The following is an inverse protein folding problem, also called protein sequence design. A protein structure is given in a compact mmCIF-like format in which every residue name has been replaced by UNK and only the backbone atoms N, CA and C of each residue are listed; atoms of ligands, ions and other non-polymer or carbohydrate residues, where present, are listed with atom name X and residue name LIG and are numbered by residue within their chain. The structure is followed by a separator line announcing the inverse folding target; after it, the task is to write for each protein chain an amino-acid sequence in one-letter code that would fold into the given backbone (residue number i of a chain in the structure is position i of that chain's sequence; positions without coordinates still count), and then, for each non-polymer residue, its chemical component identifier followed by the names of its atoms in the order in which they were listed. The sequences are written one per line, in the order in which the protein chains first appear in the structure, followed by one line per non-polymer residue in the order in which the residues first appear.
data_IF_347804874038
#
_entry.id   IF_347804874038
#
_cell.length_a   1.000
_cell.length_b   1.000
_cell.length_c   1.000
_cell.angle_alpha   90.00
_cell.angle_beta   90.00
_cell.angle_gamma   90.00
#
_symmetry.space_group_name_H-M   'P 1'
#
loop_
_entity.id
_entity.type
_entity.pdbx_description
1 polymer ?
#
# COMPACT_ATOMS: atom_id res chain seq x y z
N UNK A 1 -6.98 -14.75 -14.33
CA UNK A 1 -6.82 -14.40 -13.38
C UNK A 1 -5.84 -13.93 -12.39
N UNK A 2 -6.05 -12.46 -11.77
CA UNK A 2 -4.44 -12.09 -10.83
C UNK A 2 -4.57 -13.25 -9.56
N UNK A 3 -3.24 -13.60 -9.53
CA UNK A 3 -2.89 -14.65 -8.48
C UNK A 3 -3.07 -14.51 -7.06
N UNK A 4 -2.22 -15.04 -6.09
CA UNK A 4 -2.99 -14.71 -4.13
C UNK A 4 -2.33 -13.61 -4.36
N UNK A 5 -2.89 -12.56 -3.60
CA UNK A 5 -1.94 -11.09 -3.36
C UNK A 5 -1.11 -11.78 -2.13
N UNK A 6 -0.11 -10.75 -2.29
CA UNK A 6 0.92 -11.20 -1.31
C UNK A 6 0.16 -10.32 0.24
N UNK A 7 0.35 -11.19 0.99
CA UNK A 7 0.31 -10.58 2.44
C UNK A 7 1.55 -10.85 3.11
N UNK A 8 2.02 -10.53 4.19
CA UNK A 8 2.79 -10.82 5.22
C UNK A 8 2.64 -12.06 6.00
N UNK A 9 1.64 -13.00 5.78
CA UNK A 9 1.64 -14.24 6.42
C UNK A 9 2.20 -15.18 5.48
N UNK A 10 2.50 -14.86 3.93
CA UNK A 10 2.74 -15.80 2.68
C UNK A 10 4.27 -15.38 2.93
N UNK A 11 5.05 -15.21 3.83
CA UNK A 11 6.64 -14.66 3.88
C UNK A 11 7.08 -15.69 5.30
N UNK A 12 8.69 -15.59 4.49
CA UNK A 12 9.31 -16.69 5.55
C UNK A 12 10.79 -16.04 5.64
N UNK A 13 10.92 -15.65 6.65
CA UNK A 13 12.51 -15.01 7.96
C UNK A 13 13.59 -16.19 8.18
N UNK A 14 14.41 -16.08 7.08
CA UNK A 14 15.69 -16.98 7.71
C UNK A 14 16.64 -16.11 8.14
N UNK A 15 17.12 -16.70 9.22
CA UNK A 15 18.92 -15.69 9.66
C UNK A 15 20.09 -16.97 9.73
N UNK A 16 21.19 -16.71 8.89
CA UNK A 16 22.25 -17.50 8.43
C UNK A 16 23.10 -16.69 9.09
N UNK A 17 23.61 -17.71 10.19
CA UNK A 17 24.73 -17.25 10.85
C UNK A 17 26.44 -18.03 9.96
N UNK A 18 26.60 -16.99 9.28
CA UNK A 18 28.22 -17.94 8.64
C UNK A 18 29.25 -17.62 9.60
N UNK A 19 29.75 -18.92 9.91
CA UNK A 19 30.86 -19.33 10.30
C UNK A 19 32.31 -18.40 9.99
N UNK A 20 32.86 -17.64 10.68
CA UNK A 20 34.08 -17.42 10.95
C UNK A 20 35.28 -17.90 10.40
N UNK A 21 35.84 -17.76 9.27
CA UNK A 21 36.92 -18.10 8.26
C UNK A 21 36.14 -19.17 7.38
N UNK A 22 35.39 -19.55 7.26
CA UNK A 22 35.06 -20.07 6.22
C UNK A 22 34.04 -19.33 5.00
N UNK A 23 35.06 -18.62 4.10
CA UNK A 23 34.42 -18.23 3.01
C UNK A 23 33.88 -18.85 1.97
N UNK A 24 32.91 -18.49 1.42
CA UNK A 24 32.06 -19.26 0.44
C UNK A 24 31.40 -18.27 -0.32
N UNK A 25 30.87 -18.16 -1.65
CA UNK A 25 30.10 -17.11 -2.46
C UNK A 25 28.48 -16.92 -1.75
N UNK A 26 27.94 -15.85 -1.69
CA UNK A 26 26.85 -15.92 -1.57
C UNK A 26 25.49 -16.78 -1.70
N UNK A 27 25.86 -17.07 -3.26
CA UNK A 27 24.71 -17.61 -3.99
C UNK A 27 24.95 -18.92 -3.14
N UNK A 28 26.39 -20.01 -3.18
CA UNK A 28 26.47 -21.17 -2.62
C UNK A 28 26.09 -20.83 -0.97
N UNK A 29 26.25 -19.62 -0.40
CA UNK A 29 25.44 -20.01 1.21
C UNK A 29 24.08 -20.04 1.02
N UNK A 30 23.51 -19.05 0.23
CA UNK A 30 21.85 -19.31 0.20
C UNK A 30 21.51 -20.76 0.20
N UNK A 31 22.19 -21.54 -1.16
CA UNK A 31 21.65 -22.79 -1.61
C UNK A 31 21.79 -23.41 -0.41
N UNK A 32 23.01 -23.64 0.15
CA UNK A 32 23.03 -24.49 1.27
C UNK A 32 22.17 -24.57 2.27
N UNK A 33 22.26 -23.28 3.13
CA UNK A 33 21.31 -23.09 4.12
C UNK A 33 19.41 -23.25 4.24
N UNK A 34 19.23 -22.75 2.73
CA UNK A 34 18.02 -22.81 2.43
C UNK A 34 17.21 -23.80 1.49
N UNK A 35 18.40 -24.69 1.49
CA UNK A 35 18.16 -25.84 0.54
C UNK A 35 17.23 -25.31 -0.84
N UNK A 36 18.06 -24.13 -1.49
CA UNK A 36 17.09 -23.65 -2.67
C UNK A 36 18.29 -24.46 -3.74
N UNK A 37 17.72 -23.91 -5.12
CA UNK A 37 18.15 -24.31 -6.58
C UNK A 37 19.45 -22.65 -6.67
N UNK A 38 20.05 -22.63 -7.63
CA UNK A 38 21.31 -21.95 -7.59
C UNK A 38 20.60 -20.66 -8.56
N UNK A 39 19.51 -21.18 -9.33
CA UNK A 39 18.44 -20.31 -9.97
C UNK A 39 17.35 -19.61 -8.76
N UNK A 40 16.90 -19.76 -7.92
CA UNK A 40 16.36 -19.94 -6.66
C UNK A 40 17.02 -18.88 -5.87
N UNK A 41 18.67 -18.99 -5.54
CA UNK A 41 19.19 -17.88 -5.11
C UNK A 41 19.41 -17.13 -5.69
N UNK A 42 19.46 -17.15 -6.78
CA UNK A 42 19.81 -15.76 -8.20
C UNK A 42 18.16 -15.06 -7.72
N UNK A 43 17.29 -15.48 -8.01
CA UNK A 43 16.05 -14.84 -7.93
C UNK A 43 15.58 -13.93 -6.53
N UNK A 44 16.14 -14.67 -5.31
CA UNK A 44 15.93 -14.09 -4.30
C UNK A 44 16.63 -13.18 -4.09
N UNK A 45 17.98 -12.67 -5.09
CA UNK A 45 19.23 -12.05 -5.00
C UNK A 45 18.59 -10.61 -5.64
N UNK A 46 18.46 -11.01 -7.10
CA UNK A 46 17.62 -10.41 -8.09
C UNK A 46 16.42 -9.23 -7.54
N UNK A 47 15.29 -10.18 -6.52
CA UNK A 47 14.09 -9.45 -5.87
C UNK A 47 14.52 -8.78 -4.90
N UNK A 48 15.82 -8.62 -4.80
CA UNK A 48 16.25 -7.97 -3.06
C UNK A 48 15.95 -8.04 -1.90
N UNK A 49 15.72 -9.87 -1.45
CA UNK A 49 15.41 -10.29 -0.34
C UNK A 49 16.26 -10.81 0.69
N UNK A 50 17.64 -10.81 0.23
CA UNK A 50 18.68 -10.65 1.02
C UNK A 50 19.59 -9.93 1.54
N UNK A 51 19.84 -9.92 2.99
CA UNK A 51 20.19 -8.66 4.01
C UNK A 51 21.32 -9.11 4.25
N UNK A 52 22.49 -8.27 4.68
CA UNK A 52 23.54 -8.32 5.55
C UNK A 52 22.57 -7.34 6.67
N UNK A 53 22.32 -8.15 8.02
CA UNK A 53 21.84 -7.96 8.89
C UNK A 53 22.06 -6.83 9.48
N UNK A 54 23.55 -6.53 9.99
CA UNK A 54 24.78 -5.77 10.35
C UNK A 54 24.39 -4.33 9.75
N UNK A 55 24.70 -4.51 8.63
CA UNK A 55 24.75 -3.36 7.88
C UNK A 55 23.69 -2.66 7.54
N UNK A 56 22.81 -3.76 7.57
CA UNK A 56 21.04 -2.98 6.70
C UNK A 56 20.55 -2.91 5.64
N UNK A 57 22.11 -3.41 4.96
CA UNK A 57 22.13 -3.03 3.22
C UNK A 57 21.49 -4.78 2.39
N UNK A 58 20.92 -4.27 1.51
CA UNK A 58 20.73 -5.19 0.39
C UNK A 58 22.14 -6.07 -0.32
N UNK A 59 21.91 -7.35 -0.15
CA UNK A 59 22.88 -7.86 -1.01
C UNK A 59 22.64 -8.49 -2.31
N UNK A 60 22.98 -8.05 -3.59
CA UNK A 60 22.17 -8.37 -5.01
C UNK A 60 23.68 -9.71 -5.54
N UNK A 61 24.54 -9.52 -5.10
CA UNK A 61 25.91 -9.95 -6.14
C UNK A 61 25.98 -11.57 -5.35
N UNK A 62 25.46 -12.55 -6.54
CA UNK A 62 25.63 -13.90 -5.64
C UNK A 62 26.90 -14.53 -6.11
N UNK A 63 27.99 -14.04 -6.58
CA UNK A 63 29.57 -13.86 -6.90
C UNK A 63 30.38 -14.15 -5.54
N UNK A 64 29.98 -13.02 -4.44
CA UNK A 64 30.46 -11.90 -3.54
C UNK A 64 30.56 -13.17 -2.65
N UNK A 65 32.23 -13.10 -1.86
CA UNK A 65 32.68 -13.70 -0.77
C UNK A 65 31.42 -13.12 0.39
N UNK A 66 31.21 -14.25 1.37
CA UNK A 66 30.37 -13.94 2.43
C UNK A 66 31.51 -15.02 3.69
N UNK A 67 31.78 -14.31 4.78
CA UNK A 67 31.94 -15.21 5.82
C UNK A 67 31.92 -14.06 7.36
N UNK A 68 31.19 -14.87 8.27
CA UNK A 68 31.50 -14.44 9.56
C UNK A 68 30.00 -13.49 9.79
N UNK A 69 29.31 -12.94 8.55
CA UNK A 69 28.40 -12.59 8.73
C UNK A 69 26.64 -12.94 8.93
N UNK A 70 25.85 -12.05 9.78
CA UNK A 70 24.78 -12.66 9.83
C UNK A 70 23.66 -12.20 8.56
N UNK A 71 23.59 -13.02 8.13
CA UNK A 71 22.11 -12.75 6.61
C UNK A 71 20.99 -13.22 7.47
N UNK A 72 20.09 -12.10 6.23
CA UNK A 72 18.66 -12.27 6.97
C UNK A 72 18.36 -12.55 5.64
N UNK A 73 17.23 -13.70 5.39
CA UNK A 73 16.63 -13.61 3.92
C UNK A 73 14.87 -13.72 3.94
N UNK A 74 14.45 -12.30 4.18
CA UNK A 74 12.75 -12.17 3.35
C UNK A 74 11.94 -13.22 2.45
N UNK A 75 11.56 -14.57 2.38
CA UNK A 75 11.75 -15.26 1.21
C UNK A 75 9.59 -15.64 0.99
N UNK A 76 9.60 -14.66 -0.03
CA UNK A 76 7.88 -14.70 -0.54
C UNK A 76 7.95 -16.15 -0.79
N UNK A 77 6.21 -16.46 -0.38
CA UNK A 77 5.89 -17.82 -0.50
C UNK A 77 4.67 -17.63 -2.19
N UNK A 78 4.96 -16.30 -2.80
CA UNK A 78 4.63 -16.23 -3.60
C UNK A 78 5.34 -15.61 -4.84
N UNK A 79 4.66 -15.58 -6.33
CA UNK A 79 5.75 -15.26 -7.53
C UNK A 79 5.74 -13.79 -7.46
N UNK A 80 6.50 -12.93 -7.25
CA UNK A 80 6.62 -11.61 -7.22
C UNK A 80 6.67 -11.94 -8.85
N UNK A 81 6.16 -10.15 -9.55
CA UNK A 81 5.78 -9.57 -10.93
C UNK A 81 6.78 -8.11 -10.30
N UNK A 82 7.70 -8.26 -11.56
CA UNK A 82 7.89 -6.53 -11.52
C UNK A 82 6.53 -6.00 -11.65
N UNK A 83 6.43 -4.57 -11.02
CA UNK A 83 5.27 -3.76 -11.50
C UNK A 83 5.44 -2.75 -12.41
N UNK A 84 5.02 -2.68 -13.19
CA UNK A 84 5.08 -1.68 -14.25
C UNK A 84 3.99 -0.68 -14.32
N UNK A 85 3.72 0.44 -14.49
CA UNK A 85 2.83 1.64 -14.51
C UNK A 85 2.38 1.45 -15.88
N UNK A 86 1.06 1.32 -16.24
CA UNK A 86 0.37 1.40 -17.06
C UNK A 86 -0.49 2.92 -17.63
N UNK A 87 -0.05 3.18 -18.78
CA UNK A 87 -0.87 4.92 -18.98
C UNK A 87 -2.43 4.82 -18.03
N UNK A 88 -3.51 4.04 -18.17
CA UNK A 88 -4.84 3.52 -17.59
C UNK A 88 -4.31 3.96 -15.69
N UNK A 89 -3.61 3.23 -15.59
CA UNK A 89 -3.41 3.65 -13.87
C UNK A 89 -3.05 5.13 -13.61
N UNK A 90 -2.44 5.94 -14.39
CA UNK A 90 -2.30 7.22 -13.94
C UNK A 90 -3.64 8.41 -14.51
N UNK A 91 -4.43 8.68 -12.95
CA UNK A 91 -5.75 9.22 -12.90
C UNK A 91 -5.25 11.10 -12.85
N UNK A 92 -4.43 11.58 -13.00
CA UNK A 92 -4.19 13.06 -12.74
C UNK A 92 -2.73 13.48 -13.13
N UNK A 93 -2.54 13.94 -13.97
CA UNK A 93 -0.90 14.11 -14.31
C UNK A 93 -0.97 15.57 -14.66
N UNK A 94 0.00 16.71 -14.12
CA UNK A 94 0.59 18.07 -15.19
C UNK A 94 1.54 18.43 -14.42
N UNK A 95 1.99 19.30 -14.82
CA UNK A 95 4.33 19.85 -14.30
C UNK A 95 4.41 19.57 -13.12
N UNK A 96 3.27 19.74 -12.15
CA UNK A 96 4.00 19.58 -10.95
C UNK A 96 3.70 18.13 -10.02
N UNK A 97 2.84 17.63 -10.39
CA UNK A 97 2.13 16.36 -9.61
C UNK A 97 1.69 15.36 -10.77
N UNK A 98 1.79 13.42 -10.42
CA UNK A 98 1.13 12.67 -11.06
C UNK A 98 0.65 12.05 -10.01
N UNK A 99 -0.67 11.52 -9.99
CA UNK A 99 -1.92 10.83 -8.67
C UNK A 99 -1.73 10.03 -9.52
N UNK A 100 -1.77 8.17 -9.11
CA UNK A 100 -1.97 7.25 -10.39
C UNK A 100 -2.67 5.96 -8.81
N UNK A 101 -3.49 5.32 -9.89
CA UNK A 101 -4.12 4.16 -8.67
C UNK A 101 -3.38 2.99 -8.91
N UNK A 102 -3.06 2.63 -7.43
CA UNK A 102 -2.75 1.08 -6.67
C UNK A 102 -3.66 0.02 -6.50
N UNK A 103 -3.53 -0.61 -7.01
CA UNK A 103 -4.57 -1.94 -7.29
C UNK A 103 -4.03 -2.36 -5.72
N UNK A 104 -4.77 -3.56 -5.80
CA UNK A 104 -4.63 -3.84 -4.10
C UNK A 104 -3.47 -4.86 -4.16
N UNK A 105 -2.49 -5.51 -3.28
CA UNK A 105 -1.35 -6.25 -3.42
C UNK A 105 -0.32 -5.53 -3.97
N UNK A 106 -0.35 -4.14 -4.49
CA UNK A 106 0.76 -3.74 -5.10
C UNK A 106 1.59 -2.77 -4.18
N UNK A 107 2.58 -2.69 -3.16
CA UNK A 107 3.54 -2.19 -2.17
C UNK A 107 3.54 -0.88 -2.31
N UNK A 108 3.47 0.62 -1.71
CA UNK A 108 4.08 1.87 -2.41
C UNK A 108 5.38 1.81 -2.69
N UNK A 109 6.28 1.23 -1.66
CA UNK A 109 7.35 1.41 -1.31
C UNK A 109 8.12 0.11 -1.45
N UNK A 110 9.08 0.18 -1.80
CA UNK A 110 10.14 -1.39 -1.59
C UNK A 110 9.71 -2.01 0.17
N UNK A 111 9.65 -3.36 -0.05
CA UNK A 111 9.39 -4.50 0.63
C UNK A 111 10.35 -4.88 1.36
N UNK A 112 10.96 -5.42 2.45
CA UNK A 112 12.46 -6.19 3.15
C UNK A 112 12.21 -7.32 1.95
N UNK A 113 11.38 -7.84 1.44
CA UNK A 113 11.13 -8.97 0.26
C UNK A 113 11.59 -8.68 -1.08
N UNK A 114 11.44 -7.74 -1.58
CA UNK A 114 11.31 -7.08 -2.64
C UNK A 114 11.31 -5.67 -3.35
N UNK A 115 12.48 -5.13 -4.10
CA UNK A 115 12.21 -3.92 -4.05
C UNK A 115 12.09 -3.53 -5.89
N UNK A 116 11.24 -4.68 -6.34
CA UNK A 116 11.44 -4.40 -7.87
C UNK A 116 9.84 -4.63 -8.47
N UNK A 117 8.81 -5.10 -7.66
CA UNK A 117 7.35 -5.05 -7.32
C UNK A 117 6.71 -4.05 -6.91
N UNK A 118 7.13 -2.85 -6.64
CA UNK A 118 6.30 -1.99 -5.81
C UNK A 118 5.86 -0.44 -6.33
N UNK A 119 5.03 -0.04 -6.71
CA UNK A 119 4.20 1.37 -6.95
C UNK A 119 5.43 2.49 -7.61
N UNK A 120 6.07 2.38 -6.45
CA UNK A 120 7.68 3.72 -6.45
C UNK A 120 9.14 3.18 -7.68
N UNK A 121 8.80 1.92 -7.88
CA UNK A 121 9.87 1.78 -8.99
C UNK A 121 8.45 1.79 -10.14
N UNK A 122 7.59 1.80 -10.21
CA UNK A 122 7.01 1.78 -11.53
C UNK A 122 6.87 3.57 -12.18
N UNK A 123 6.55 4.13 -10.76
CA UNK A 123 6.43 5.84 -11.53
C UNK A 123 8.12 6.41 -11.40
N UNK A 124 8.78 5.69 -11.14
CA UNK A 124 10.67 6.23 -11.56
C UNK A 124 11.03 5.83 -12.94
N UNK A 125 10.16 4.60 -13.28
CA UNK A 125 10.42 4.22 -14.47
C UNK A 125 9.83 5.07 -15.79
N UNK A 126 8.56 5.56 -15.01
CA UNK A 126 7.75 6.12 -16.13
C UNK A 126 8.22 7.75 -15.70
N UNK A 127 9.18 8.52 -14.82
CA UNK A 127 9.69 9.45 -14.96
C UNK A 127 10.72 9.73 -16.31
N UNK A 128 11.65 8.54 -15.99
CA UNK A 128 12.55 8.29 -16.71
C UNK A 128 12.35 8.48 -18.32
N UNK A 129 11.06 7.94 -18.51
CA UNK A 129 10.65 7.73 -20.19
C UNK A 129 9.92 8.95 -20.55
N UNK A 130 9.62 10.27 -19.33
CA UNK A 130 9.28 11.30 -19.57
C UNK A 130 10.10 12.22 -19.45
N UNK A 131 11.22 11.65 -19.45
CA UNK A 131 12.44 13.09 -18.92
C UNK A 131 12.39 13.46 -17.98
N UNK A 132 12.06 13.42 -16.81
CA UNK A 132 11.56 14.44 -15.44
C UNK A 132 12.66 13.62 -14.98
N UNK A 133 13.31 14.45 -14.42
CA UNK A 133 14.81 14.01 -13.91
C UNK A 133 14.81 14.08 -12.09
N UNK A 134 13.55 14.17 -11.67
CA UNK A 134 13.62 14.00 -10.28
C UNK A 134 13.50 12.47 -9.98
N UNK A 135 13.54 12.33 -8.52
CA UNK A 135 13.41 10.59 -7.79
C UNK A 135 11.94 10.66 -7.36
N UNK A 136 11.58 9.68 -8.20
CA UNK A 136 10.16 9.74 -7.49
C UNK A 136 9.85 9.32 -5.81
N UNK A 137 9.25 10.22 -5.53
CA UNK A 137 8.66 9.79 -3.93
C UNK A 137 7.24 9.83 -3.56
N UNK A 138 6.77 8.88 -2.91
CA UNK A 138 5.63 8.64 -2.73
C UNK A 138 5.52 9.96 -1.51
N UNK A 139 4.02 10.78 -1.95
CA UNK A 139 3.74 11.72 -0.79
C UNK A 139 2.58 11.32 0.25
N UNK A 140 2.05 10.33 -0.41
CA UNK A 140 1.08 9.54 0.78
C UNK A 140 1.25 8.00 0.71
N UNK A 141 0.51 7.06 1.36
CA UNK A 141 0.86 5.68 1.74
C UNK A 141 -0.41 5.04 1.73
N UNK A 142 -0.49 3.70 0.85
CA UNK A 142 -1.79 3.15 1.16
C UNK A 142 -1.35 1.67 2.03
N UNK A 143 -1.71 1.01 2.61
CA UNK A 143 -1.30 -0.29 2.95
C UNK A 143 -1.41 -1.21 1.48
N UNK A 144 -0.74 -2.65 2.04
CA UNK A 144 -0.40 -3.21 0.78
C UNK A 144 -1.93 -3.69 0.19
N UNK A 145 -2.66 -4.36 1.19
CA UNK A 145 -4.16 -4.85 0.75
C UNK A 145 -4.94 -3.61 0.16
N UNK A 146 -4.78 -2.72 0.55
CA UNK A 146 -5.84 -1.07 -0.56
C UNK A 146 -5.59 -0.92 -1.40
N UNK A 147 -6.89 -0.79 -1.77
CA UNK A 147 -6.70 0.44 -3.28
C UNK A 147 -6.82 1.56 -3.50
N UNK A 148 -6.67 2.26 -4.33
CA UNK A 148 -6.55 3.86 -4.50
C UNK A 148 -5.44 4.47 -5.24
N UNK A 149 -5.90 6.33 -4.72
CA UNK A 149 -5.14 7.16 -5.62
C UNK A 149 -3.79 6.99 -4.52
N UNK A 150 -2.78 7.39 -4.90
CA UNK A 150 -1.75 7.55 -4.57
C UNK A 150 -0.52 8.94 -5.35
N UNK A 151 -0.31 9.96 -4.80
CA UNK A 151 0.57 10.93 -5.01
C UNK A 151 1.61 11.03 -4.92
N UNK A 152 2.78 12.02 -5.97
CA UNK A 152 3.67 12.19 -6.51
C UNK A 152 4.41 13.38 -6.91
N UNK A 153 5.07 13.75 -6.56
CA UNK A 153 5.71 14.98 -7.08
C UNK A 153 6.56 14.60 -8.00
N UNK A 154 6.64 15.55 -8.42
CA UNK A 154 7.65 16.32 -10.13
C UNK A 154 9.02 16.62 -9.72
N UNK A 155 8.56 17.43 -8.62
CA UNK A 155 10.23 17.94 -8.20
C UNK A 155 9.97 17.96 -6.45
N UNK A 156 11.32 18.96 -6.30
CA UNK A 156 11.67 19.28 -4.59
C UNK A 156 10.74 19.92 -3.78
N UNK A 157 10.10 21.27 -4.81
CA UNK A 157 9.19 22.27 -3.78
C UNK A 157 7.78 21.76 -3.93
N UNK A 158 7.47 21.18 -5.29
CA UNK A 158 6.09 20.50 -4.78
C UNK A 158 6.10 19.48 -4.13
N UNK A 159 7.01 18.47 -4.07
CA UNK A 159 6.80 17.34 -2.89
C UNK A 159 6.55 18.08 -0.99
N UNK A 160 8.02 19.00 -1.31
CA UNK A 160 7.85 19.61 0.05
C UNK A 160 6.23 20.42 0.48
N UNK A 161 6.04 21.06 -0.63
CA UNK A 161 4.44 21.55 -0.25
C UNK A 161 3.37 20.67 -0.28
N UNK A 162 2.93 19.59 -0.85
CA UNK A 162 2.29 18.90 -0.76
C UNK A 162 2.18 17.87 0.77
N UNK A 163 3.68 17.39 0.91
CA UNK A 163 4.16 16.92 2.24
C UNK A 163 3.34 17.53 3.31
N UNK A 164 3.96 19.19 3.20
CA UNK A 164 3.23 19.79 4.06
C UNK A 164 1.74 19.89 4.37
N UNK A 165 1.11 20.08 3.24
CA UNK A 165 -0.82 20.03 3.38
C UNK A 165 -1.06 18.28 4.02
N UNK A 166 -0.79 17.16 3.45
CA UNK A 166 -0.99 16.19 4.51
C UNK A 166 -0.44 16.19 5.98
N UNK A 167 0.86 16.80 6.35
CA UNK A 167 0.93 16.93 7.94
C UNK A 167 0.13 17.80 8.44
N UNK A 168 -0.35 18.94 8.21
CA UNK A 168 -0.88 19.42 8.28
C UNK A 168 -2.56 19.38 8.49
N UNK A 169 -3.34 18.09 8.14
CA UNK A 169 -4.44 17.85 7.35
C UNK A 169 -5.16 18.37 6.69
N UNK A 170 -4.17 18.99 5.61
CA UNK A 170 -5.23 19.80 5.12
C UNK A 170 -5.92 19.23 3.69
N UNK A 171 -5.13 18.12 3.62
CA UNK A 171 -5.65 16.87 2.48
C UNK A 171 -6.93 15.87 3.09
N UNK A 172 -8.33 16.49 1.84
CA UNK A 172 -9.36 15.80 2.38
C UNK A 172 -9.38 14.62 1.62
N UNK A 173 -9.13 13.38 2.41
CA UNK A 173 -9.37 11.98 1.87
C UNK A 173 -10.43 11.27 1.94
N UNK A 174 -11.15 10.73 0.90
CA UNK A 174 -12.16 9.79 0.99
C UNK A 174 -11.82 8.74 0.81
N UNK A 175 -12.48 7.30 1.34
CA UNK A 175 -12.40 6.51 0.77
C UNK A 175 -13.85 5.41 1.29
N UNK A 176 -13.89 4.83 0.12
CA UNK A 176 -15.31 3.67 0.10
C UNK A 176 -14.88 2.51 1.03
N UNK A 177 -15.55 1.99 1.82
CA UNK A 177 -15.27 0.80 2.32
C UNK A 177 -16.57 -0.20 2.39
N UNK A 178 -16.29 -1.57 2.60
CA UNK A 178 -17.45 -2.52 2.34
C UNK A 178 -17.29 -3.80 3.58
N UNK A 179 -18.47 -4.21 3.76
CA UNK A 179 -18.75 -4.85 5.10
C UNK A 179 -19.63 -6.14 4.61
N UNK A 180 -19.93 -7.34 5.22
CA UNK A 180 -20.35 -8.64 5.19
C UNK A 180 -21.72 -8.44 6.12
N UNK A 181 -21.52 -7.86 7.35
CA UNK A 181 -22.31 -7.49 8.39
C UNK A 181 -22.57 -6.00 9.02
N UNK A 182 -23.43 -5.44 8.91
CA UNK A 182 -23.86 -4.49 9.87
C UNK A 182 -25.18 -4.62 10.42
N UNK A 183 -25.07 -3.83 11.83
CA UNK A 183 -26.39 -3.84 12.57
C UNK A 183 -27.61 -2.88 12.08
N UNK A 184 -26.99 -2.21 11.32
CA UNK A 184 -28.41 -1.13 10.77
C UNK A 184 -28.43 0.31 12.12
N UNK A 185 -27.89 0.27 13.25
CA UNK A 185 -28.16 0.74 14.17
C UNK A 185 -28.07 2.27 14.16
N UNK A 186 -27.28 2.55 13.41
CA UNK A 186 -26.47 4.05 13.10
C UNK A 186 -25.95 3.92 11.68
N UNK A 187 -26.78 5.45 11.20
CA UNK A 187 -26.42 5.30 9.60
C UNK A 187 -24.79 6.76 9.55
N UNK A 188 -24.32 6.74 11.22
CA UNK A 188 -22.99 7.35 10.83
C UNK A 188 -22.37 6.89 11.88
N UNK A 189 -20.83 7.15 12.20
CA UNK A 189 -20.17 6.87 13.21
C UNK A 189 -18.89 7.96 13.40
N UNK A 190 -18.81 8.32 14.59
CA UNK A 190 -17.03 8.76 14.86
C UNK A 190 -16.21 8.08 15.73
N UNK A 191 -15.30 7.62 15.35
CA UNK A 191 -14.54 6.29 15.78
C UNK A 191 -13.52 7.07 16.54
N UNK A 192 -13.30 7.36 17.64
CA UNK A 192 -12.24 8.21 17.99
C UNK A 192 -11.33 6.77 19.58
N UNK A 193 -10.35 6.84 19.22
CA UNK A 193 -9.50 5.89 19.78
C UNK A 193 -7.95 6.14 19.86
N UNK A 194 -7.08 5.81 20.44
CA UNK A 194 -5.79 5.25 20.03
C UNK A 194 -5.44 4.32 20.07
N UNK A 195 -4.95 4.11 18.54
CA UNK A 195 -3.78 3.30 18.16
C UNK A 195 -2.48 3.05 18.10
N UNK A 196 -1.88 1.67 18.97
CA UNK A 196 -0.76 1.61 19.17
C UNK A 196 -0.34 0.66 17.72
N UNK A 197 0.66 1.32 17.21
CA UNK A 197 1.76 0.31 16.56
C UNK A 197 3.16 0.63 16.52
N UNK A 198 4.21 -0.69 16.91
CA UNK A 198 5.62 -0.57 17.08
C UNK A 198 5.88 0.47 18.56
N UNK A 199 5.47 0.22 19.31
CA UNK A 199 5.39 0.87 20.29
C UNK A 199 5.03 2.60 20.87
N UNK A 200 4.16 2.72 19.84
CA UNK A 200 4.00 4.22 19.75
C UNK A 200 2.35 3.94 20.03
N UNK A 201 1.25 5.15 20.73
CA UNK A 201 0.28 4.66 21.05
C UNK A 201 -0.23 6.22 20.31
N UNK A 202 -1.08 6.06 19.59
CA UNK A 202 -1.25 7.81 18.61
C UNK A 202 -2.94 7.97 18.33
N UNK A 203 -3.48 9.43 18.87
CA UNK A 203 -4.71 9.64 18.69
C UNK A 203 -5.25 9.00 17.26
N UNK A 204 -6.25 8.76 16.95
CA UNK A 204 -6.85 8.24 15.79
C UNK A 204 -8.11 8.68 15.53
N UNK A 205 -9.22 9.14 15.11
CA UNK A 205 -9.99 9.92 14.35
C UNK A 205 -10.90 9.71 12.91
N UNK A 206 -12.00 9.20 13.14
CA UNK A 206 -12.51 8.50 11.67
C UNK A 206 -14.10 8.72 11.15
N UNK A 207 -14.74 9.82 10.65
CA UNK A 207 -15.89 9.46 10.30
C UNK A 207 -16.39 8.64 9.41
N UNK A 208 -17.28 7.66 9.36
CA UNK A 208 -18.12 6.92 8.86
C UNK A 208 -19.43 7.01 8.34
N UNK A 209 -19.99 7.00 7.11
CA UNK A 209 -21.17 7.12 6.98
C UNK A 209 -21.49 6.04 6.16
N UNK A 210 -22.83 5.23 6.21
CA UNK A 210 -23.31 4.29 5.84
C UNK A 210 -23.70 5.03 4.45
N UNK A 211 -23.85 4.28 3.62
CA UNK A 211 -24.53 4.52 1.80
C UNK A 211 -25.38 3.72 1.40
N UNK A 212 -25.07 2.41 1.54
CA UNK A 212 -26.08 1.55 0.80
C UNK A 212 -25.68 0.16 1.07
N UNK A 213 -26.91 -0.63 1.08
CA UNK A 213 -26.50 -2.64 0.88
C UNK A 213 -27.14 -2.47 -0.94
N UNK A 214 -25.92 -3.30 -0.99
CA UNK A 214 -26.04 -4.33 -2.55
C UNK A 214 -25.67 -5.33 -1.99
N UNK A 215 -26.58 -6.55 -2.69
CA UNK A 215 -26.55 -7.93 -3.13
C UNK A 215 -25.42 -8.56 -1.40
N UNK A 216 -25.92 -7.99 -0.19
CA UNK A 216 -25.39 -8.88 1.23
C UNK A 216 -24.09 -7.88 1.14
N UNK A 217 -23.70 -7.35 0.75
CA UNK A 217 -22.70 -5.64 0.87
C UNK A 217 -22.98 -4.70 1.80
N UNK A 218 -22.52 -3.90 2.39
CA UNK A 218 -23.19 -2.79 3.57
C UNK A 218 -21.89 -2.11 2.97
N UNK A 219 -22.12 -1.08 1.70
CA UNK A 219 -21.29 0.27 1.85
C UNK A 219 -21.00 1.45 2.43
N UNK A 220 -20.32 1.98 3.10
CA UNK A 220 -19.82 2.95 3.76
C UNK A 220 -18.85 4.42 3.40
N UNK A 221 -19.17 5.40 2.94
CA UNK A 221 -18.02 6.49 2.91
C UNK A 221 -17.26 6.49 4.12
N UNK A 222 -16.13 6.90 3.87
CA UNK A 222 -15.52 7.16 5.05
C UNK A 222 -14.45 8.16 5.14
N UNK A 223 -14.24 8.84 5.83
CA UNK A 223 -13.29 10.22 5.91
C UNK A 223 -12.29 10.16 7.15
N UNK A 224 -11.34 9.67 7.37
CA UNK A 224 -10.04 10.01 8.24
C UNK A 224 -9.02 11.21 8.21
N UNK A 225 -9.56 11.29 9.92
CA UNK A 225 -9.08 12.81 9.90
C UNK A 225 -8.16 12.64 10.30
N UNK A 226 -7.09 11.32 10.62
CA UNK A 226 -5.78 11.00 10.70
C UNK A 226 -5.29 10.25 9.92
N UNK A 227 -4.01 9.82 10.28
CA UNK A 227 -3.16 8.36 9.22
C UNK A 227 -2.55 7.82 9.63
N UNK A 228 -2.97 6.71 10.81
CA UNK A 228 -2.35 5.79 11.41
C UNK A 228 -2.59 4.73 10.47
N UNK A 229 -1.08 3.92 10.92
CA UNK A 229 -1.22 2.46 10.23
C UNK A 229 -2.53 1.66 10.57
N UNK A 230 -3.26 1.45 9.66
CA UNK A 230 -4.43 0.03 9.53
C UNK A 230 -5.49 0.79 10.16
N UNK A 231 -5.16 2.56 10.24
CA UNK A 231 -6.31 3.08 11.13
C UNK A 231 -7.94 2.43 10.53
N UNK A 232 -8.60 2.56 9.52
CA UNK A 232 -10.14 2.56 9.19
C UNK A 232 -10.17 1.14 9.30
N UNK A 233 -9.33 0.52 8.94
CA UNK A 233 -9.46 -1.29 8.78
C UNK A 233 -9.69 -1.97 10.35
N UNK A 234 -9.12 -1.58 11.44
CA UNK A 234 -9.07 -1.64 12.43
C UNK A 234 -10.37 -0.73 13.30
N UNK A 235 -10.52 0.71 13.68
CA UNK A 235 -11.74 1.30 13.57
C UNK A 235 -12.86 0.63 13.03
N UNK A 236 -13.07 -0.16 11.36
CA UNK A 236 -14.38 -0.98 11.09
C UNK A 236 -14.09 -2.44 11.87
N UNK A 237 -13.01 -2.90 12.25
CA UNK A 237 -13.49 -3.94 13.37
C UNK A 237 -13.75 -3.61 14.69
N UNK A 238 -13.62 -2.87 15.52
CA UNK A 238 -13.86 -2.52 16.72
C UNK A 238 -15.17 -2.04 16.71
N UNK A 239 -15.82 -1.60 15.75
CA UNK A 239 -17.25 -0.10 15.83
C UNK A 239 -18.10 -0.73 15.06
N UNK A 240 -18.01 -0.62 13.65
CA UNK A 240 -18.82 -1.16 12.94
C UNK A 240 -18.72 -2.34 12.94
N UNK A 241 -18.19 -3.51 11.68
CA UNK A 241 -18.01 -4.72 11.07
C UNK A 241 -16.19 -4.86 10.63
N UNK A 242 -16.00 -5.89 10.79
CA UNK A 242 -14.65 -6.11 9.45
C UNK A 242 -14.87 -5.81 8.41
N UNK A 243 -13.69 -4.95 7.53
CA UNK A 243 -13.82 -4.84 6.22
C UNK A 243 -13.90 -5.96 5.11
N UNK A 244 -14.84 -6.24 4.11
CA UNK A 244 -14.98 -7.49 3.65
C UNK A 244 -13.60 -8.15 2.62
N UNK A 245 -12.95 -9.21 2.88
CA UNK A 245 -11.52 -9.53 2.45
C UNK A 245 -10.15 -8.67 3.31
N UNK A 246 -10.98 -8.20 4.23
CA UNK A 246 -9.45 -8.36 5.55
C UNK A 246 -9.05 -9.33 6.42
N UNK A 247 -7.51 -9.54 5.93
CA UNK A 247 -7.32 -11.23 6.38
C UNK A 247 -7.08 -10.93 7.31
N UNK A 248 -6.42 -9.91 7.82
CA UNK A 248 -5.37 -9.35 9.13
C UNK A 248 -6.23 -9.07 10.75
N UNK A 249 -8.15 -8.53 10.36
CA UNK A 249 -8.64 -7.84 11.22
C UNK A 249 -9.69 -8.14 10.90
N UNK A 250 -10.38 -9.64 9.92
CA UNK A 250 -11.63 -9.73 9.58
C UNK A 250 -11.19 -11.40 9.71
N UNK A 251 -12.45 -12.21 8.79
CA UNK A 251 -12.17 -13.35 8.57
C UNK A 251 -11.77 -13.86 6.81
N UNK A 252 -11.26 -12.48 5.85
CA UNK A 252 -10.98 -12.37 4.82
C UNK A 252 -10.10 -14.00 4.29
N UNK A 253 -10.43 -15.05 3.43
CA UNK A 253 -9.19 -15.77 3.42
C UNK A 253 -8.02 -14.82 2.68
N UNK A 254 -7.22 -16.03 2.75
CA UNK A 254 -5.84 -15.58 2.21
C UNK A 254 -6.03 -15.08 0.84
N UNK A 255 -5.44 -14.54 0.17
CA UNK A 255 -5.60 -13.58 -1.30
C UNK A 255 -6.64 -13.27 -1.32
N UNK A 256 -7.80 -12.71 -0.90
CA UNK A 256 -9.00 -12.34 -1.04
C UNK A 256 -8.56 -10.51 -1.21
N UNK A 257 -9.71 -10.12 -1.83
CA UNK A 257 -9.53 -8.59 -2.44
C UNK A 257 -10.00 -7.68 -1.10
N UNK A 258 -9.15 -6.69 -0.61
CA UNK A 258 -9.80 -5.80 0.61
C UNK A 258 -11.05 -4.93 -0.33
N UNK A 259 -11.54 -4.82 0.65
CA UNK A 259 -12.91 -3.78 -0.19
C UNK A 259 -12.88 -2.36 0.77
N UNK A 260 -11.48 -1.65 0.50
CA UNK A 260 -10.55 -0.55 1.15
C UNK A 260 -10.55 0.42 0.07
N UNK A 261 -11.02 1.29 -0.52
CA UNK A 261 -10.55 2.00 -1.44
C UNK A 261 -10.13 3.27 -0.98
N UNK A 262 -9.43 4.13 -1.58
CA UNK A 262 -8.85 5.59 -1.33
C UNK A 262 -9.77 6.10 -2.68
N UNK A 263 -10.49 6.60 -3.10
CA UNK A 263 -11.44 7.02 -4.29
C UNK A 263 -11.21 8.16 -4.73
N UNK A 264 -10.98 9.30 -3.43
CA UNK A 264 -10.75 10.55 -3.59
C UNK A 264 -9.89 11.69 -3.00
N UNK A 265 -9.13 12.90 -3.45
CA UNK A 265 -9.07 13.36 -2.77
C UNK A 265 -9.08 14.84 -3.16
N UNK A 266 -9.28 16.06 -2.22
CA UNK A 266 -9.44 17.66 -2.34
C UNK A 266 -8.38 18.02 -1.76
N UNK A 267 -7.38 18.61 -2.35
CA UNK A 267 -6.29 19.60 -1.70
C UNK A 267 -6.53 20.79 -2.42
N UNK A 268 -5.42 21.61 -1.74
CA UNK A 268 -4.74 22.80 -3.08
C UNK A 268 -3.86 22.69 -3.50
N UNK A 269 -3.61 22.91 -5.09
CA UNK A 269 -2.43 22.47 -5.83
C UNK A 269 -1.69 23.39 -5.29
N UNK A 270 0.09 22.61 -5.36
CA UNK A 270 1.03 23.41 -4.95
C UNK A 270 1.74 24.54 -5.90
N UNK A 271 1.51 24.53 -7.22
CA UNK A 271 1.81 25.42 -7.71
C UNK A 271 0.57 27.01 -7.86
N UNK A 272 -0.92 26.53 -8.23
CA UNK A 272 -1.78 27.62 -8.10
C UNK A 272 -2.25 28.07 -7.25
N UNK A 273 -2.48 27.14 -5.77
CA UNK A 273 -2.99 27.40 -4.79
C UNK A 273 -4.14 27.09 -5.10
N UNK A 274 -4.84 26.88 -6.20
CA UNK A 274 -6.69 26.49 -6.30
C UNK A 274 -6.93 25.14 -5.73
N UNK A 275 -8.49 25.04 -5.12
CA UNK A 275 -8.84 23.98 -4.72
C UNK A 275 -8.64 22.70 -6.01
N UNK A 276 -8.40 21.59 -5.87
CA UNK A 276 -7.86 20.75 -6.79
C UNK A 276 -9.21 19.35 -5.86
N UNK A 277 -9.76 18.92 -7.32
CA UNK A 277 -10.22 17.19 -6.88
C UNK A 277 -10.20 16.88 -7.79
N UNK A 278 -9.05 15.12 -7.04
CA UNK A 278 -9.15 14.13 -8.13
C UNK A 278 -9.80 12.87 -7.51
N UNK A 279 -10.77 12.01 -7.94
CA UNK A 279 -11.30 10.95 -8.17
C UNK A 279 -11.21 9.77 -8.73
N UNK A 280 -11.39 8.70 -8.43
CA UNK A 280 -11.38 7.56 -9.23
C UNK A 280 -12.03 6.37 -8.99
N UNK A 281 -13.20 5.79 -9.37
CA UNK A 281 -13.66 4.83 -8.93
C UNK A 281 -13.73 3.66 -9.98
N UNK A 282 -13.15 2.35 -9.72
CA UNK A 282 -12.73 1.22 -10.21
C UNK A 282 -14.05 0.30 -10.65
N UNK A 283 -14.48 0.06 -12.17
CA UNK A 283 -15.15 -0.48 -12.82
C UNK A 283 -15.74 -1.84 -11.26
N UNK A 284 -15.04 -2.81 -10.56
CA UNK A 284 -15.59 -3.70 -9.62
C UNK A 284 -16.27 -3.05 -8.89
N UNK A 285 -15.85 -1.42 -8.14
CA UNK A 285 -16.75 -0.99 -7.42
C UNK A 285 -18.38 -0.25 -8.07
N UNK A 286 -17.91 -0.21 -8.90
CA UNK A 286 -18.92 0.68 -9.93
C UNK A 286 -20.22 -0.63 -9.59
N UNK A 287 -19.91 -1.84 -10.52
CA UNK A 287 -20.48 -2.72 -10.64
C UNK A 287 -21.32 -3.12 -9.35
N UNK A 288 -20.47 -3.13 -8.26
CA UNK A 288 -20.61 -3.81 -6.31
C UNK A 288 -22.16 -3.09 -6.30
N UNK A 289 -21.56 -1.36 -5.91
CA UNK A 289 -22.62 -0.48 -5.73
C UNK A 289 -23.93 -0.47 -6.27
N UNK A 290 -23.71 -0.61 -7.92
CA UNK A 290 -24.92 -1.23 -8.20
C UNK A 290 -25.19 0.59 -9.19
N UNK A 291 -26.70 0.93 -9.32
CA UNK A 291 -26.74 1.97 -10.38
C UNK A 291 -27.03 2.79 -8.78
N UNK A 292 -26.64 4.34 -8.58
CA UNK A 292 -27.18 5.13 -7.96
C UNK A 292 -28.76 5.51 -7.66
N UNK A 293 -29.48 5.35 -6.91
CA UNK A 293 -30.64 5.55 -6.90
C UNK A 293 -30.68 7.31 -7.30
N UNK A 294 -31.55 7.62 -7.83
CA UNK A 294 -31.81 8.83 -7.74
C UNK A 294 -32.21 9.65 -6.56
N UNK A 295 -31.39 10.64 -5.90
CA UNK A 295 -31.52 11.02 -4.62
C UNK A 295 -30.85 10.98 -3.79
N UNK A 296 -29.49 10.67 -3.73
CA UNK A 296 -28.82 9.65 -2.97
C UNK A 296 -27.62 11.03 -2.78
N UNK A 297 -27.69 11.77 -2.92
CA UNK A 297 -26.49 13.38 -3.06
C UNK A 297 -25.32 12.65 -2.45
N UNK A 298 -24.23 12.59 -3.18
CA UNK A 298 -22.44 12.43 -2.44
C UNK A 298 -22.14 14.03 -2.38
N UNK A 299 -23.41 14.67 -1.42
CA UNK A 299 -22.60 15.77 -1.34
C UNK A 299 -22.08 15.72 0.57
N UNK A 300 -20.82 16.68 0.79
CA UNK A 300 -20.07 16.43 1.59
C UNK A 300 -21.27 17.09 2.86
N UNK A 301 -21.42 16.84 3.70
CA UNK A 301 -21.64 17.59 5.02
C UNK A 301 -20.65 18.65 4.99
N UNK A 302 -21.38 19.90 5.47
CA UNK A 302 -20.94 21.01 5.28
C UNK A 302 -19.57 21.01 6.51
#
# INVERSE_FOLDING_TARGET
MPGPQPSYQNMERFFIRLKAGQSMTLSAALQKHLRTTAEEAEQLLRQGSVWDSERKVRLRDGGMAVTGQLLRVDRPKFKLREFALEEGDVKYEDEQLLIVYKRGGVPVQPTPYSDTDNLLLGVQKYYEEKGIRYRAAPINRLDLPAQGLVFFAKDKTDEAAMNRQFQLHRVRKRYLAATRAFSGVKSSYIIRSDLEWQGSRKAALTYVRFCRENAGRFFFLVFPQTGRTHQIRRHFQAEVAPLLGDVRYGQGAPGADLWLLCFCYSFRHPASGKKTTVSFLPDPWRAAMGKPEVGAGLRPAR
#
